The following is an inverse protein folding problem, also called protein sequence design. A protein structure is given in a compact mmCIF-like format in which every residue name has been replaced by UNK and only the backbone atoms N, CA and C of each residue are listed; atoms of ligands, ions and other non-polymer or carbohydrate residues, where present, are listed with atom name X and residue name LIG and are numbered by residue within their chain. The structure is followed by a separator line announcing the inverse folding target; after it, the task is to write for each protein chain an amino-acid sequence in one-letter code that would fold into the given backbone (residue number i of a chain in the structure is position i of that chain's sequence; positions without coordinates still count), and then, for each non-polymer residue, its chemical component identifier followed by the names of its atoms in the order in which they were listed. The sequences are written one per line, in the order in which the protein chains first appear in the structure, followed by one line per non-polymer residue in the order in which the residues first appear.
data_IF_804865442988
#
_entry.id   IF_804865442988
#
_cell.length_a   1.000
_cell.length_b   1.000
_cell.length_c   1.000
_cell.angle_alpha   90.00
_cell.angle_beta   90.00
_cell.angle_gamma   90.00
#
_symmetry.space_group_name_H-M   'P 1'
#
loop_
_entity.id
_entity.type
_entity.pdbx_description
1 polymer ?
#
# COMPACT_ATOMS: atom_id res chain seq x y z
N UNK A 1 18.32 40.40 -21.45
CA UNK A 1 17.71 39.33 -21.75
C UNK A 1 16.40 39.54 -21.51
N UNK A 2 14.88 39.56 -21.77
CA UNK A 2 13.47 39.76 -21.24
C UNK A 2 13.28 38.74 -20.56
N UNK A 3 12.67 39.49 -19.37
CA UNK A 3 12.09 38.20 -18.62
C UNK A 3 11.02 37.45 -19.02
N UNK A 4 10.86 36.47 -19.07
CA UNK A 4 9.78 35.41 -19.79
C UNK A 4 8.53 35.85 -18.86
N UNK A 5 8.50 36.30 -18.29
CA UNK A 5 7.51 37.12 -17.33
C UNK A 5 6.86 38.21 -18.07
N UNK A 6 8.14 39.38 -18.42
CA UNK A 6 7.58 40.43 -19.28
C UNK A 6 6.73 40.02 -20.60
N UNK A 7 7.26 39.12 -21.09
CA UNK A 7 6.61 39.15 -22.34
C UNK A 7 5.08 38.15 -22.47
N UNK A 8 4.99 37.70 -21.57
CA UNK A 8 3.44 36.62 -21.11
C UNK A 8 2.87 38.17 -20.62
N UNK A 9 3.35 38.93 -19.19
CA UNK A 9 2.64 40.48 -18.97
C UNK A 9 2.34 40.78 -20.50
N UNK A 10 3.16 41.30 -21.19
CA UNK A 10 2.99 42.04 -22.14
C UNK A 10 1.77 41.75 -23.48
N UNK A 11 1.48 40.47 -23.52
CA UNK A 11 0.80 39.83 -24.38
C UNK A 11 -0.53 39.16 -23.59
N UNK A 12 -0.80 39.64 -22.58
CA UNK A 12 -2.09 39.33 -21.46
C UNK A 12 -1.87 38.27 -21.09
N UNK A 13 -1.04 36.93 -20.81
CA UNK A 13 -1.21 36.16 -20.88
C UNK A 13 -1.03 36.07 -19.11
N UNK A 14 -1.85 35.03 -18.09
CA UNK A 14 -0.75 34.85 -17.54
C UNK A 14 -0.17 33.25 -17.28
N UNK A 15 0.91 33.01 -16.41
CA UNK A 15 1.64 31.78 -16.43
C UNK A 15 0.94 30.50 -16.39
N UNK A 16 -0.16 30.37 -15.53
CA UNK A 16 -0.90 29.72 -15.44
C UNK A 16 -1.85 29.36 -16.70
N UNK A 17 -2.30 30.27 -17.60
CA UNK A 17 -2.63 29.55 -18.92
C UNK A 17 -1.99 29.59 -20.13
N UNK A 18 -0.79 29.92 -20.04
CA UNK A 18 0.49 29.48 -20.71
C UNK A 18 0.73 27.62 -20.31
N UNK A 19 1.09 27.40 -19.18
CA UNK A 19 1.00 26.48 -19.14
C UNK A 19 0.13 25.27 -19.11
N UNK A 20 -1.10 25.69 -19.11
CA UNK A 20 -2.50 24.76 -19.89
C UNK A 20 -2.96 24.82 -20.81
N UNK A 21 -2.46 25.37 -22.01
CA UNK A 21 -2.37 25.47 -23.46
C UNK A 21 -1.18 24.71 -23.77
N UNK A 22 0.13 24.68 -23.32
CA UNK A 22 0.91 23.53 -23.54
C UNK A 22 0.48 22.68 -23.32
N UNK A 23 -0.04 22.14 -22.00
CA UNK A 23 -0.63 20.71 -21.83
C UNK A 23 -1.59 20.42 -22.64
N UNK A 24 -2.47 21.28 -22.72
CA UNK A 24 -4.04 21.23 -23.87
C UNK A 24 -3.33 21.06 -25.37
N UNK A 25 -2.41 21.21 -25.83
CA UNK A 25 -2.08 21.28 -27.13
C UNK A 25 -1.62 20.11 -27.67
N UNK A 26 -2.36 19.28 -29.35
CA UNK A 26 -1.75 18.38 -29.92
C UNK A 26 -0.55 18.92 -30.83
N UNK A 27 -0.37 20.03 -30.94
CA UNK A 27 0.65 20.22 -31.88
C UNK A 27 2.07 19.80 -31.49
N UNK A 28 3.10 18.72 -32.43
CA UNK A 28 4.25 18.87 -31.93
C UNK A 28 5.68 19.65 -31.63
N UNK A 29 5.12 21.05 -31.82
CA UNK A 29 5.81 22.37 -31.72
C UNK A 29 6.08 22.11 -30.01
N UNK A 30 4.97 22.36 -29.15
CA UNK A 30 5.23 21.98 -27.99
C UNK A 30 5.21 20.48 -27.07
N UNK A 31 5.90 19.12 -27.80
CA UNK A 31 5.99 18.35 -27.13
C UNK A 31 7.24 18.08 -26.43
N UNK A 32 8.43 19.17 -26.88
CA UNK A 32 9.44 19.36 -25.56
C UNK A 32 9.08 19.60 -24.32
N UNK A 33 8.18 20.74 -24.51
CA UNK A 33 7.87 21.56 -23.36
C UNK A 33 6.86 20.72 -22.50
N UNK A 34 5.90 19.77 -22.84
CA UNK A 34 5.22 19.06 -22.38
C UNK A 34 5.62 17.81 -21.34
N UNK A 35 7.22 17.06 -22.31
CA UNK A 35 7.75 16.52 -21.76
C UNK A 35 8.33 17.17 -20.42
N UNK A 36 9.11 18.59 -20.78
CA UNK A 36 9.88 19.12 -19.36
C UNK A 36 8.89 18.90 -18.50
N UNK A 37 7.46 19.69 -18.57
CA UNK A 37 6.72 20.31 -18.20
C UNK A 37 5.80 18.81 -17.04
N UNK A 38 5.78 17.70 -17.57
CA UNK A 38 5.27 16.14 -17.11
C UNK A 38 6.51 15.68 -16.48
N UNK A 39 7.75 15.91 -17.04
CA UNK A 39 8.50 15.20 -16.06
C UNK A 39 8.98 16.08 -14.95
N UNK A 40 8.76 17.27 -14.48
CA UNK A 40 8.97 18.23 -13.77
C UNK A 40 7.38 18.48 -12.73
N UNK A 41 6.57 17.57 -13.57
CA UNK A 41 5.36 17.77 -12.53
C UNK A 41 5.27 17.81 -11.05
N UNK A 42 6.21 16.34 -10.56
CA UNK A 42 6.51 16.18 -8.94
C UNK A 42 7.14 17.38 -8.08
N UNK A 43 8.15 17.98 -9.13
CA UNK A 43 8.82 19.16 -8.33
C UNK A 43 7.94 20.54 -8.47
N UNK A 44 7.44 20.79 -9.35
CA UNK A 44 6.32 21.97 -9.33
C UNK A 44 5.15 21.82 -8.27
N UNK A 45 4.11 20.39 -8.25
CA UNK A 45 3.93 20.56 -7.38
C UNK A 45 4.02 20.37 -5.62
N UNK A 46 5.33 20.06 -5.32
CA UNK A 46 6.33 20.19 -4.14
C UNK A 46 6.42 21.91 -4.09
N UNK A 47 7.08 22.80 -4.63
CA UNK A 47 7.11 24.01 -4.79
C UNK A 47 5.60 24.88 -4.45
N UNK A 48 4.78 24.59 -4.71
CA UNK A 48 3.17 24.62 -4.97
C UNK A 48 2.89 24.53 -3.68
N UNK A 49 3.31 23.41 -3.01
CA UNK A 49 2.61 23.12 -1.42
C UNK A 49 3.52 23.30 -0.51
N UNK A 50 4.85 23.80 -0.76
CA UNK A 50 5.73 24.75 0.23
C UNK A 50 5.09 26.06 0.33
N UNK A 51 4.78 26.90 -0.82
CA UNK A 51 4.19 27.98 -0.80
C UNK A 51 3.11 28.59 0.19
N UNK A 52 3.32 29.75 0.94
CA UNK A 52 1.87 29.85 1.82
C UNK A 52 0.63 30.01 1.34
N UNK A 53 0.90 30.47 0.20
CA UNK A 53 -0.17 31.15 -0.33
C UNK A 53 -1.13 30.16 -0.84
N UNK A 54 -0.31 29.23 -1.56
CA UNK A 54 -1.11 28.33 -2.27
C UNK A 54 -1.29 26.83 -1.78
N UNK A 55 -0.61 26.39 -0.61
CA UNK A 55 -0.33 25.64 0.43
C UNK A 55 -1.70 24.98 0.49
N UNK A 56 -3.00 25.81 1.32
CA UNK A 56 -4.38 25.37 1.12
C UNK A 56 -4.81 24.64 -0.20
N UNK A 57 -4.82 25.57 -1.01
CA UNK A 57 -5.68 25.30 -2.14
C UNK A 57 -5.01 23.55 -2.75
N UNK A 58 -3.57 23.74 -2.80
CA UNK A 58 -2.96 22.17 -3.55
C UNK A 58 -3.32 21.45 -2.01
N UNK A 59 -3.08 21.27 -1.18
CA UNK A 59 -3.82 20.36 -0.82
C UNK A 59 -5.36 19.85 -0.90
N UNK A 60 -6.24 20.96 -0.50
CA UNK A 60 -7.58 20.29 -0.86
C UNK A 60 -7.63 19.41 -2.31
N UNK A 61 -6.65 20.20 -3.43
CA UNK A 61 -7.04 19.58 -4.82
C UNK A 61 -6.71 18.08 -4.53
N UNK A 62 -5.34 18.09 -4.01
CA UNK A 62 -4.53 17.08 -4.26
C UNK A 62 -5.41 15.87 -3.12
N UNK A 63 -5.84 16.40 -2.32
CA UNK A 63 -7.11 15.75 -1.79
C UNK A 63 -7.87 14.86 -2.38
N UNK A 64 -8.77 15.88 -2.71
CA UNK A 64 -9.75 15.57 -3.98
C UNK A 64 -9.75 14.78 -4.93
N UNK A 65 -8.69 14.79 -5.11
CA UNK A 65 -8.33 14.11 -6.60
C UNK A 65 -7.90 12.64 -6.24
N UNK A 66 -7.15 12.37 -4.90
CA UNK A 66 -6.89 11.54 -4.36
C UNK A 66 -7.98 10.51 -4.24
N UNK A 67 -9.09 11.39 -3.07
CA UNK A 67 -9.98 10.30 -2.77
C UNK A 67 -11.53 10.12 -3.83
N UNK A 68 -11.50 10.82 -5.56
CA UNK A 68 -12.04 10.65 -6.46
C UNK A 68 -11.40 9.20 -6.97
N UNK A 69 -10.18 9.06 -7.08
CA UNK A 69 -9.28 7.72 -7.46
C UNK A 69 -9.50 6.61 -6.42
N UNK A 70 -9.43 6.70 -5.59
CA UNK A 70 -9.88 5.52 -3.99
C UNK A 70 -11.21 5.47 -4.10
N UNK A 71 -12.43 5.74 -4.77
CA UNK A 71 -13.57 5.78 -4.61
C UNK A 71 -13.72 4.87 -6.02
N UNK A 72 -13.10 5.54 -7.11
CA UNK A 72 -13.44 4.85 -8.05
C UNK A 72 -12.51 3.12 -7.86
N UNK A 73 -11.33 3.18 -7.39
CA UNK A 73 -10.78 1.91 -7.35
C UNK A 73 -12.03 0.77 -6.41
N UNK A 74 -12.67 1.65 -5.31
CA UNK A 74 -13.55 0.89 -4.51
C UNK A 74 -14.53 0.87 -5.42
N UNK A 75 -15.00 1.23 -6.44
CA UNK A 75 -16.12 1.20 -6.74
C UNK A 75 -16.41 0.16 -7.76
N UNK A 76 -14.62 -0.30 -8.62
CA UNK A 76 -14.01 -1.03 -9.27
C UNK A 76 -13.90 -2.23 -8.86
N UNK A 77 -13.64 -2.58 -7.57
CA UNK A 77 -13.39 -3.30 -6.96
C UNK A 77 -14.70 -4.15 -6.65
N UNK A 78 -15.94 -3.15 -6.20
CA UNK A 78 -16.80 -3.91 -5.85
C UNK A 78 -17.85 -4.54 -7.53
N UNK A 79 -16.92 -4.94 -8.23
CA UNK A 79 -18.10 -5.26 -9.29
C UNK A 79 -17.61 -6.78 -9.35
N UNK A 80 -18.91 -7.26 -9.72
CA UNK A 80 -19.14 -9.64 -9.72
C UNK A 80 -17.90 -9.52 -10.14
N UNK A 81 -17.56 -9.08 -11.51
CA UNK A 81 -16.52 -9.77 -12.75
C UNK A 81 -14.80 -9.87 -11.73
N UNK A 82 -14.60 -9.39 -10.84
CA UNK A 82 -13.87 -9.53 -9.62
C UNK A 82 -14.12 -10.66 -8.64
N UNK A 83 -15.00 -11.47 -8.76
CA UNK A 83 -15.39 -12.23 -7.82
C UNK A 83 -15.15 -12.14 -6.19
N UNK A 84 -15.26 -10.76 -6.08
CA UNK A 84 -15.33 -10.54 -4.31
C UNK A 84 -16.94 -10.45 -3.89
N UNK A 85 -17.86 -10.80 -4.92
CA UNK A 85 -18.84 -11.23 -3.92
C UNK A 85 -19.06 -12.77 -3.44
N UNK A 86 -19.43 -12.59 -2.35
CA UNK A 86 -19.82 -14.18 -1.29
C UNK A 86 -21.09 -14.77 -2.12
N UNK A 87 -20.99 -15.58 -2.60
CA UNK A 87 -22.32 -16.47 -2.81
C UNK A 87 -22.12 -17.68 -2.29
N UNK A 88 -22.99 -17.73 -1.22
CA UNK A 88 -22.63 -18.71 -0.54
C UNK A 88 -23.31 -20.46 -1.04
N UNK A 89 -24.33 -19.90 -1.66
CA UNK A 89 -24.21 -21.39 -2.46
C UNK A 89 -23.68 -21.90 -3.06
N UNK A 90 -22.38 -21.28 -3.75
CA UNK A 90 -21.50 -21.76 -4.17
C UNK A 90 -20.07 -21.67 -3.97
N UNK A 91 -19.96 -21.28 -2.55
CA UNK A 91 -18.54 -21.20 -1.29
C UNK A 91 -18.13 -22.57 -1.77
N UNK A 92 -17.35 -23.15 -2.58
CA UNK A 92 -16.40 -24.44 -2.17
C UNK A 92 -15.71 -24.16 -0.80
N UNK A 93 -15.15 -25.44 -0.21
CA UNK A 93 -14.43 -25.75 0.77
C UNK A 93 -12.82 -25.02 0.61
N UNK A 94 -12.77 -25.15 -0.76
CA UNK A 94 -10.92 -24.90 -1.15
C UNK A 94 -11.68 -23.26 -1.01
N UNK A 95 -12.21 -22.58 -1.10
CA UNK A 95 -12.01 -21.35 -1.08
C UNK A 95 -11.40 -21.08 0.46
N UNK A 96 -11.99 -21.36 1.68
CA UNK A 96 -11.67 -21.76 3.08
C UNK A 96 -10.56 -22.51 3.39
N UNK A 97 -9.46 -22.46 2.33
CA UNK A 97 -8.10 -23.03 2.85
C UNK A 97 -7.15 -21.97 2.85
N UNK A 98 -6.15 -22.79 3.11
CA UNK A 98 -4.80 -21.94 3.68
C UNK A 98 -4.51 -21.29 2.19
N UNK A 99 -4.50 -19.81 1.94
CA UNK A 99 -4.07 -19.06 1.08
C UNK A 99 -5.17 -18.15 0.71
N UNK A 100 -6.14 -18.15 1.06
CA UNK A 100 -7.58 -17.63 0.79
C UNK A 100 -6.52 -15.95 1.01
N UNK A 101 -6.46 -15.60 2.01
CA UNK A 101 -5.94 -14.12 2.46
C UNK A 101 -5.03 -13.58 1.48
N UNK A 102 -4.30 -14.75 0.91
CA UNK A 102 -3.09 -14.11 0.02
C UNK A 102 -3.13 -13.84 -1.31
N UNK A 103 -4.39 -14.80 -1.56
CA UNK A 103 -5.13 -14.65 -2.94
C UNK A 103 -5.95 -13.56 -3.16
N UNK A 104 -6.64 -13.30 -1.66
CA UNK A 104 -7.36 -12.05 -1.87
C UNK A 104 -6.66 -10.79 -1.92
N UNK A 105 -5.50 -10.75 -1.02
CA UNK A 105 -4.70 -9.39 -0.84
C UNK A 105 -4.35 -9.19 -2.23
N UNK A 106 -3.43 -10.23 -2.91
CA UNK A 106 -2.98 -10.35 -4.72
C UNK A 106 -4.10 -9.69 -5.78
N UNK A 107 -5.01 -10.15 -5.40
CA UNK A 107 -6.59 -9.27 -6.25
C UNK A 107 -6.91 -7.64 -5.82
N UNK A 108 -6.93 -7.48 -4.14
CA UNK A 108 -6.85 -6.30 -4.42
C UNK A 108 -6.30 -5.29 -4.88
N UNK A 109 -4.72 -5.87 -4.14
CA UNK A 109 -3.21 -4.84 -4.82
C UNK A 109 -3.68 -4.91 -6.33
N UNK A 110 -3.93 -5.86 -7.19
CA UNK A 110 -3.70 -6.09 -8.35
C UNK A 110 -4.57 -4.93 -9.26
N UNK A 111 -5.70 -5.10 -8.55
CA UNK A 111 -7.36 -3.94 -9.11
C UNK A 111 -6.93 -2.54 -8.36
N UNK A 112 -6.34 -2.07 -7.53
CA UNK A 112 -6.81 -0.94 -6.75
C UNK A 112 -5.60 -0.59 -6.17
N UNK A 113 -4.33 -0.23 -6.57
CA UNK A 113 -2.76 -0.03 -6.34
C UNK A 113 -3.15 1.47 -5.55
N UNK A 114 -3.87 1.82 -5.32
CA UNK A 114 -3.62 3.50 -4.70
C UNK A 114 -4.40 2.97 -3.56
N UNK A 115 -5.31 2.21 -3.52
CA UNK A 115 -6.37 2.04 -2.37
C UNK A 115 -5.38 1.43 -1.13
N UNK A 116 -4.72 0.32 -2.25
CA UNK A 116 -3.84 -0.58 -1.44
C UNK A 116 -2.70 -0.16 -0.86
N UNK A 117 -2.36 0.48 -1.71
CA UNK A 117 -0.81 1.46 -1.03
C UNK A 117 -1.40 2.35 -0.01
N UNK A 118 -2.66 3.59 0.27
CA UNK A 118 -3.17 4.18 0.74
C UNK A 118 -3.44 3.48 2.22
N UNK A 119 -4.19 1.95 2.26
CA UNK A 119 -4.63 1.27 3.27
C UNK A 119 -2.90 0.78 3.96
N UNK A 120 -2.19 0.33 3.18
CA UNK A 120 -1.03 -0.27 3.82
C UNK A 120 -0.22 1.11 4.71
N UNK A 121 -0.13 2.34 3.83
CA UNK A 121 1.00 3.38 4.68
C UNK A 121 -0.07 3.68 5.46
N UNK A 122 -1.08 3.83 5.73
CA UNK A 122 -2.11 4.16 7.19
C UNK A 122 -1.89 3.23 8.45
N UNK A 123 -2.12 1.75 8.11
CA UNK A 123 -1.71 0.90 8.74
C UNK A 123 0.06 0.86 9.27
N UNK A 124 0.96 1.44 9.14
CA UNK A 124 2.41 1.22 9.02
C UNK A 124 2.65 2.40 9.16
N UNK A 125 1.74 3.88 9.64
CA UNK A 125 2.23 5.11 10.37
C UNK A 125 2.46 5.15 11.92
N UNK A 126 2.18 4.10 12.37
CA UNK A 126 3.07 4.26 14.22
C UNK A 126 4.24 3.41 13.64
N UNK A 127 4.84 2.69 12.75
CA UNK A 127 6.86 2.58 12.84
C UNK A 127 7.66 3.60 12.27
N UNK A 128 8.29 4.24 13.25
CA UNK A 128 9.44 4.78 12.84
C UNK A 128 10.68 3.27 12.31
N UNK A 129 9.93 2.71 11.42
CA UNK A 129 10.70 1.31 11.20
C UNK A 129 9.98 1.05 9.58
N UNK A 130 10.78 2.50 9.33
CA UNK A 130 10.06 2.54 7.83
C UNK A 130 11.03 1.02 6.79
N UNK A 131 10.11 0.07 6.48
CA UNK A 131 10.29 -1.01 5.74
C UNK A 131 9.90 -0.34 4.46
N UNK A 132 10.75 0.19 4.00
CA UNK A 132 10.58 0.59 2.26
C UNK A 132 10.22 -0.96 2.00
N UNK A 133 8.78 -1.25 1.64
CA UNK A 133 8.62 -2.49 1.03
C UNK A 133 8.95 -2.14 -0.80
N UNK A 134 10.03 -2.43 -0.94
CA UNK A 134 10.32 -2.56 -2.74
C UNK A 134 9.05 -3.07 -3.07
N UNK A 135 8.30 -2.83 -4.10
CA UNK A 135 7.37 -3.44 -5.19
C UNK A 135 7.49 -4.66 -5.36
N UNK A 136 8.46 -5.37 -5.34
CA UNK A 136 8.94 -6.61 -5.78
C UNK A 136 8.94 -7.84 -4.29
N UNK A 137 8.63 -7.75 -3.52
CA UNK A 137 9.15 -8.33 -2.01
C UNK A 137 7.81 -8.86 -1.36
N UNK A 138 6.44 -8.99 -2.10
CA UNK A 138 5.16 -9.81 -1.72
C UNK A 138 5.65 -11.44 -2.05
N UNK A 139 6.31 -11.71 -3.08
CA UNK A 139 6.37 -13.24 -3.64
C UNK A 139 6.75 -14.34 -2.59
N UNK A 140 6.73 -14.11 -1.69
CA UNK A 140 6.81 -15.30 -0.72
C UNK A 140 5.78 -16.43 -0.47
N UNK A 141 5.47 -17.00 -1.35
CA UNK A 141 4.19 -18.67 -1.22
C UNK A 141 5.02 -18.76 -0.21
N UNK A 142 3.45 -18.71 0.72
CA UNK A 142 3.35 -19.73 1.93
C UNK A 142 3.30 -21.17 1.69
N UNK A 143 4.36 -21.24 2.03
CA UNK A 143 4.98 -22.99 2.69
C UNK A 143 4.59 -23.12 3.85
N UNK A 144 3.62 -23.64 4.19
CA UNK A 144 3.25 -23.87 5.69
C UNK A 144 4.04 -25.33 5.59
N UNK A 145 4.87 -24.61 6.72
CA UNK A 145 6.05 -25.29 7.91
C UNK A 145 5.05 -25.03 8.86
N UNK A 146 4.29 -25.96 9.84
CA UNK A 146 3.75 -25.82 11.11
C UNK A 146 3.89 -24.93 11.76
N UNK A 147 3.32 -23.89 11.94
CA UNK A 147 3.66 -22.88 12.56
C UNK A 147 3.67 -23.76 14.16
N UNK A 148 4.25 -24.01 14.91
CA UNK A 148 4.29 -24.27 16.08
C UNK A 148 3.35 -22.54 17.14
N UNK A 149 2.54 -22.33 17.57
CA UNK A 149 2.28 -21.52 17.67
C UNK A 149 2.54 -21.52 19.32
N UNK A 150 3.73 -21.34 19.67
CA UNK A 150 4.33 -21.48 21.09
C UNK A 150 3.86 -21.25 21.92
N UNK A 151 3.72 -21.82 22.93
CA UNK A 151 2.68 -21.69 24.28
C UNK A 151 2.66 -20.22 24.45
N UNK A 152 1.85 -19.85 24.65
CA UNK A 152 1.53 -18.27 25.20
C UNK A 152 1.90 -18.61 26.97
N UNK A 153 3.06 -18.48 27.56
CA UNK A 153 2.76 -19.16 28.79
C UNK A 153 4.23 -19.37 29.88
N UNK A 154 4.42 -18.21 30.73
CA UNK A 154 5.44 -18.09 31.62
C UNK A 154 6.88 -17.14 31.39
N UNK A 155 6.52 -16.21 32.36
CA UNK A 155 7.86 -15.79 32.97
C UNK A 155 7.60 -16.25 34.47
N UNK A 156 8.87 -17.19 34.07
CA UNK A 156 9.65 -17.90 35.31
C UNK A 156 10.64 -18.38 35.19
N UNK A 157 11.81 -16.89 35.94
CA UNK A 157 12.98 -17.62 36.26
C UNK A 157 13.39 -18.47 37.18
N UNK A 158 13.29 -19.58 37.05
CA UNK A 158 13.99 -20.63 37.54
C UNK A 158 15.54 -20.72 37.11
N UNK A 159 16.30 -21.66 38.08
CA UNK A 159 17.59 -21.52 38.41
C UNK A 159 18.07 -22.63 37.42
N UNK A 160 19.21 -22.07 36.59
CA UNK A 160 20.60 -22.87 36.28
C UNK A 160 20.55 -24.43 36.51
N UNK A 161 20.08 -24.73 35.44
CA UNK A 161 20.60 -26.53 35.45
C UNK A 161 21.87 -26.61 34.15
N UNK A 162 22.82 -26.63 34.79
CA UNK A 162 24.45 -26.78 34.47
C UNK A 162 24.37 -28.16 33.19
N UNK A 163 24.19 -28.08 31.96
CA UNK A 163 24.37 -29.41 31.61
C UNK A 163 26.01 -28.80 30.57
N UNK A 164 27.01 -29.95 30.84
CA UNK A 164 28.22 -29.81 29.88
C UNK A 164 27.78 -30.35 28.62
N UNK A 165 28.62 -29.76 28.06
CA UNK A 165 29.37 -30.05 26.95
C UNK A 165 29.19 -31.70 25.63
N UNK A 166 28.56 -31.28 24.74
CA UNK A 166 29.64 -31.61 23.69
C UNK A 166 29.54 -30.94 22.21
N UNK A 167 30.56 -30.19 21.79
CA UNK A 167 31.23 -29.66 20.62
C UNK A 167 30.65 -29.77 19.06
N UNK A 168 30.00 -28.78 18.51
CA UNK A 168 29.47 -28.92 17.08
C UNK A 168 30.26 -27.57 17.19
N UNK A 169 30.96 -27.19 16.38
CA UNK A 169 31.87 -26.19 16.26
C UNK A 169 31.36 -25.50 14.49
N UNK A 170 30.38 -24.27 15.58
CA UNK A 170 30.02 -23.56 14.36
C UNK A 170 30.40 -22.34 14.83
N UNK A 171 30.87 -21.45 14.70
CA UNK A 171 30.98 -20.08 15.39
C UNK A 171 30.19 -18.94 15.10
N UNK A 172 29.46 -19.52 15.89
CA UNK A 172 27.92 -18.38 16.03
C UNK A 172 27.96 -17.44 17.04
N UNK A 173 28.40 -16.34 17.01
CA UNK A 173 28.58 -15.51 18.16
C UNK A 173 27.02 -14.61 18.55
N UNK A 174 26.69 -14.12 19.26
CA UNK A 174 25.67 -13.79 20.04
C UNK A 174 24.49 -12.95 19.28
N UNK A 175 25.51 -12.38 18.15
CA UNK A 175 24.81 -11.63 17.14
C UNK A 175 23.90 -12.16 15.99
N UNK A 176 24.40 -13.24 15.99
CA UNK A 176 23.34 -14.16 14.44
C UNK A 176 22.00 -14.22 15.09
N UNK A 177 22.11 -14.64 16.41
CA UNK A 177 21.05 -15.18 16.69
C UNK A 177 19.63 -13.84 16.51
N UNK A 178 19.94 -12.81 17.35
CA UNK A 178 18.92 -11.49 17.62
C UNK A 178 18.73 -11.23 16.14
N UNK A 179 19.47 -11.34 14.89
CA UNK A 179 19.20 -11.09 13.62
C UNK A 179 17.71 -12.21 12.75
N UNK A 180 18.00 -12.98 13.42
CA UNK A 180 17.05 -14.41 13.15
C UNK A 180 16.00 -14.01 13.50
N UNK A 181 15.59 -13.82 14.71
CA UNK A 181 14.66 -13.46 15.18
C UNK A 181 13.80 -12.21 14.89
N UNK A 182 14.50 -11.08 14.53
CA UNK A 182 14.24 -10.21 14.21
C UNK A 182 13.66 -9.70 12.51
N UNK A 183 14.62 -10.77 11.74
CA UNK A 183 13.93 -11.08 10.69
C UNK A 183 11.96 -11.36 10.56
N UNK A 184 12.22 -12.93 10.83
CA UNK A 184 11.00 -13.10 11.46
C UNK A 184 9.59 -12.41 12.15
N UNK A 185 10.05 -11.66 13.21
CA UNK A 185 9.26 -10.80 13.76
C UNK A 185 8.83 -9.58 12.44
N UNK A 186 10.04 -9.20 11.83
CA UNK A 186 9.20 -8.41 10.22
C UNK A 186 8.42 -9.01 9.37
N UNK A 187 8.47 -10.17 8.77
CA UNK A 187 7.82 -11.04 7.86
C UNK A 187 6.39 -11.47 8.78
N UNK A 188 6.15 -11.73 10.03
CA UNK A 188 5.02 -11.60 10.67
C UNK A 188 4.48 -10.16 10.63
N UNK A 189 5.04 -9.31 10.90
CA UNK A 189 4.91 -7.82 10.56
C UNK A 189 3.26 -7.69 9.08
N UNK A 190 4.79 -8.19 8.33
CA UNK A 190 4.21 -7.84 7.04
C UNK A 190 2.89 -8.27 6.79
N UNK A 191 2.66 -9.68 6.76
CA UNK A 191 1.77 -10.33 6.84
C UNK A 191 0.61 -9.67 7.84
N UNK A 192 0.82 -9.54 8.69
CA UNK A 192 -0.30 -8.95 9.88
C UNK A 192 -0.78 -7.43 9.10
N UNK A 193 0.07 -6.66 8.57
CA UNK A 193 -0.44 -5.16 7.99
C UNK A 193 -1.19 -5.71 6.51
N UNK A 194 -0.76 -6.78 5.99
CA UNK A 194 -1.57 -7.26 4.92
C UNK A 194 -2.95 -8.17 5.10
N UNK A 195 -2.92 -8.53 6.07
CA UNK A 195 -4.53 -9.47 6.44
C UNK A 195 -5.26 -7.90 7.27
N UNK A 196 -4.86 -7.22 7.45
CA UNK A 196 -5.37 -5.86 8.55
C UNK A 196 -5.68 -4.90 6.98
N UNK A 197 -4.91 -4.23 5.84
CA UNK A 197 -5.80 -4.23 4.60
C UNK A 197 -6.57 -4.79 4.01
N UNK A 198 -6.50 -6.11 3.86
CA UNK A 198 -7.71 -7.19 3.21
C UNK A 198 -8.81 -6.56 4.13
N UNK A 199 -8.94 -6.71 5.55
CA UNK A 199 -9.77 -6.26 6.21
C UNK A 199 -10.47 -4.84 5.62
N UNK A 200 -9.43 -3.49 6.36
CA UNK A 200 -10.13 -2.54 6.09
C UNK A 200 -11.23 -2.66 4.61
N UNK A 201 -9.91 -2.77 3.61
CA UNK A 201 -11.29 -2.39 1.86
C UNK A 201 -11.81 -3.16 2.30
N UNK A 202 -11.75 -4.41 2.58
CA UNK A 202 -13.42 -5.68 2.70
C UNK A 202 -14.62 -3.99 3.34
N UNK A 203 -14.42 -3.98 4.27
CA UNK A 203 -15.39 -2.96 4.97
C UNK A 203 -15.75 -1.92 3.38
N UNK A 204 -14.72 -1.52 3.07
CA UNK A 204 -15.19 -0.17 2.12
C UNK A 204 -16.33 -0.96 1.20
N UNK A 205 -15.91 -2.22 0.88
CA UNK A 205 -16.35 -2.63 -0.49
C UNK A 205 -17.93 -3.39 -0.08
N UNK A 206 -17.84 -3.77 1.28
CA UNK A 206 -19.21 -3.90 1.76
C UNK A 206 -20.30 -2.76 2.16
N UNK A 207 -19.78 -1.60 2.59
CA UNK A 207 -20.25 -0.02 2.48
C UNK A 207 -20.50 0.23 0.91
N UNK A 208 -19.79 0.09 0.02
CA UNK A 208 -20.51 -0.18 -1.59
C UNK A 208 -21.84 -0.29 -1.90
N UNK A 209 -21.05 -1.86 -1.65
CA UNK A 209 -21.66 -2.68 -2.18
C UNK A 209 -22.59 -3.86 -1.29
N UNK A 210 -23.15 -3.82 -0.58
CA UNK A 210 -23.71 -4.95 0.44
C UNK A 210 -23.27 -6.68 -0.05
N UNK A 211 -23.37 -6.99 -1.34
CA UNK A 211 -23.07 -8.59 -2.09
C UNK A 211 -21.56 -8.54 -1.98
N UNK A 212 -20.66 -7.75 -1.60
CA UNK A 212 -18.79 -7.51 -1.58
C UNK A 212 -18.92 -8.27 -0.05
N UNK A 213 -19.40 -9.18 0.92
CA UNK A 213 -19.18 -9.79 1.69
C UNK A 213 -18.15 -10.97 1.92
N UNK A 214 -17.00 -10.93 0.95
CA UNK A 214 -15.99 -11.90 0.98
C UNK A 214 -15.59 -12.13 2.21
N UNK A 215 -14.94 -11.08 2.49
CA UNK A 215 -14.62 -11.54 4.81
C UNK A 215 -15.54 -12.40 5.25
N UNK A 216 -17.33 -11.63 4.98
CA UNK A 216 -18.03 -12.59 6.50
C UNK A 216 -18.37 -13.37 5.47
N UNK A 217 -18.41 -14.40 4.34
CA UNK A 217 -18.24 -15.67 4.46
C UNK A 217 -17.25 -16.17 4.39
N UNK A 218 -15.73 -15.61 4.45
CA UNK A 218 -14.72 -16.21 5.06
C UNK A 218 -14.60 -16.94 6.42
N UNK A 219 -15.47 -15.55 7.50
CA UNK A 219 -15.43 -15.66 9.08
C UNK A 219 -16.48 -16.71 9.04
N UNK A 220 -17.61 -17.54 8.18
CA UNK A 220 -18.80 -17.40 8.41
C UNK A 220 -19.45 -17.39 9.15
N UNK A 221 -19.86 -16.01 8.91
CA UNK A 221 -20.81 -14.85 9.41
C UNK A 221 -21.78 -15.04 8.06
N UNK A 222 -23.04 -15.62 8.92
CA UNK A 222 -23.70 -16.06 7.63
C UNK A 222 -25.73 -14.96 8.20
#
# INVERSE_FOLDING_TARGET
VMNVLHCLQCNELSAAAFICEILQSWDTDYATAQLTLTGNAVQICKQLWNNKNSHVETLSWALAVMWEELCDEVSELSLAKHGLHFNATTASTDQLESGFMDKLAQKMQAISLALWSFAMALLDSRGGRCCCMSRTSVFRTFEQDEMDLGEFGGDDPGPLAERDDEESSDGGGPGKCLRKWQRRANDRNVVLLMIKAVVVISIFLQSSNEKCNSLQGWMGFF
#
